data_IF_866239774069
#
_entry.id   IF_866239774069
#
_cell.length_a   1.000
_cell.length_b   1.000
_cell.length_c   1.000
_cell.angle_alpha   90.00
_cell.angle_beta   90.00
_cell.angle_gamma   90.00
#
_symmetry.space_group_name_H-M   'P 1'
#
loop_
_entity.id
_entity.type
_entity.pdbx_description
1 polymer ?
#
# COMPACT_ATOMS: atom_id res chain seq x y z
N UNK A 1 3.36 -50.62 8.71
CA UNK A 1 3.87 -50.99 10.25
C UNK A 1 4.87 -51.64 9.83
N UNK A 2 6.04 -51.13 10.56
CA UNK A 2 6.61 -50.27 11.16
C UNK A 2 7.75 -50.28 12.17
N UNK A 3 8.81 -49.47 12.26
CA UNK A 3 9.52 -48.52 13.23
C UNK A 3 10.90 -49.85 12.90
N UNK A 4 11.62 -49.14 13.41
CA UNK A 4 12.59 -47.96 14.07
C UNK A 4 14.36 -48.70 13.68
N UNK A 5 15.36 -47.42 13.00
CA UNK A 5 16.13 -47.80 13.72
C UNK A 5 17.39 -46.52 13.67
N UNK A 6 18.23 -46.13 14.61
CA UNK A 6 18.89 -44.63 14.94
C UNK A 6 20.25 -44.90 16.23
N UNK A 7 20.98 -44.58 16.13
CA UNK A 7 22.22 -44.38 15.73
C UNK A 7 23.53 -45.28 15.97
N UNK A 8 24.64 -44.51 14.88
CA UNK A 8 25.65 -45.35 15.57
C UNK A 8 26.62 -44.15 15.12
N UNK A 9 27.31 -43.19 15.93
CA UNK A 9 28.84 -42.95 15.69
C UNK A 9 29.53 -42.89 14.78
N UNK A 10 30.24 -42.55 13.89
CA UNK A 10 31.89 -42.39 13.34
C UNK A 10 32.28 -40.64 13.00
N UNK A 11 33.07 -39.93 13.67
CA UNK A 11 34.18 -39.08 12.84
C UNK A 11 35.06 -39.96 12.66
N UNK A 12 36.28 -39.76 11.78
CA UNK A 12 37.23 -39.09 11.69
C UNK A 12 37.96 -38.40 10.80
N UNK A 13 38.72 -37.39 10.49
CA UNK A 13 39.19 -36.43 10.06
C UNK A 13 40.47 -36.93 8.97
N UNK A 14 40.88 -36.63 8.15
CA UNK A 14 42.43 -36.26 7.32
C UNK A 14 42.45 -37.14 6.28
N UNK A 15 42.34 -36.90 4.99
CA UNK A 15 43.73 -37.15 3.82
C UNK A 15 44.14 -35.91 2.99
N UNK A 16 45.05 -35.65 3.35
CA UNK A 16 46.26 -34.65 2.48
C UNK A 16 47.10 -35.83 1.38
N UNK A 17 46.69 -35.52 0.36
CA UNK A 17 47.69 -36.07 -1.01
C UNK A 17 48.75 -34.97 -1.52
N UNK A 18 49.83 -35.62 -1.77
CA UNK A 18 51.42 -35.13 -2.10
C UNK A 18 51.43 -35.58 -3.22
N UNK A 19 51.38 -35.14 -4.85
CA UNK A 19 52.33 -35.23 -5.77
C UNK A 19 52.24 -34.72 -6.92
N UNK A 20 53.00 -34.17 -8.17
CA UNK A 20 54.43 -34.23 -8.33
C UNK A 20 54.42 -33.87 -9.65
N UNK A 21 55.36 -32.91 -9.69
CA UNK A 21 56.09 -32.36 -10.76
C UNK A 21 55.89 -32.56 -12.40
N UNK A 22 55.85 -31.03 -13.20
CA UNK A 22 56.10 -30.99 -14.68
C UNK A 22 57.08 -31.67 -15.30
N UNK A 23 57.31 -31.27 -16.83
CA UNK A 23 57.14 -30.15 -17.80
C UNK A 23 57.00 -30.62 -19.40
N UNK A 24 56.13 -29.65 -20.04
CA UNK A 24 56.11 -29.70 -21.35
C UNK A 24 56.56 -28.58 -22.03
N UNK A 25 57.43 -28.36 -22.80
CA UNK A 25 57.40 -27.32 -23.63
C UNK A 25 57.46 -26.92 -24.86
N UNK A 26 56.30 -25.80 -25.64
CA UNK A 26 56.26 -25.53 -26.68
C UNK A 26 55.19 -25.59 -27.95
N UNK A 27 55.00 -23.80 -28.18
CA UNK A 27 54.29 -23.38 -29.51
C UNK A 27 52.26 -23.49 -29.55
N UNK A 28 52.09 -21.93 -29.37
CA UNK A 28 51.48 -21.47 -30.06
C UNK A 28 49.75 -21.58 -29.82
N UNK A 29 49.41 -20.65 -28.81
CA UNK A 29 47.92 -20.58 -30.07
C UNK A 29 47.75 -19.05 -28.70
N UNK A 30 47.86 -17.74 -28.87
CA UNK A 30 47.23 -16.56 -28.32
C UNK A 30 46.05 -16.88 -28.30
N UNK A 31 45.37 -17.04 -26.81
CA UNK A 31 44.01 -17.12 -26.11
C UNK A 31 43.93 -15.21 -25.99
N UNK A 32 42.93 -14.82 -26.99
CA UNK A 32 42.60 -13.30 -27.20
C UNK A 32 41.25 -13.24 -26.15
N UNK A 33 40.58 -14.31 -25.06
CA UNK A 33 39.65 -14.14 -25.03
C UNK A 33 39.32 -13.98 -22.95
N UNK A 34 40.24 -13.60 -22.90
CA UNK A 34 39.62 -12.90 -21.39
C UNK A 34 39.69 -11.91 -21.12
N UNK A 35 39.64 -10.75 -21.87
CA UNK A 35 39.39 -9.32 -21.90
C UNK A 35 38.38 -8.54 -22.39
N UNK A 36 37.28 -10.04 -22.67
CA UNK A 36 36.20 -9.12 -23.75
C UNK A 36 34.81 -9.60 -22.59
N UNK A 37 34.81 -10.15 -21.50
CA UNK A 37 33.66 -9.92 -20.58
C UNK A 37 33.64 -9.13 -19.82
N UNK A 38 34.54 -8.33 -19.37
CA UNK A 38 34.15 -7.60 -18.33
C UNK A 38 33.79 -6.19 -18.84
N UNK A 39 33.66 -6.01 -20.42
CA UNK A 39 32.89 -4.52 -21.31
C UNK A 39 31.55 -4.59 -21.61
N UNK A 40 30.92 -6.09 -21.65
CA UNK A 40 29.60 -6.05 -21.88
C UNK A 40 28.50 -5.89 -20.37
N UNK A 41 29.50 -6.41 -19.49
CA UNK A 41 28.91 -6.28 -17.58
C UNK A 41 28.95 -4.49 -17.22
N UNK A 42 29.69 -3.93 -18.12
CA UNK A 42 30.11 -2.81 -17.94
C UNK A 42 29.63 -1.69 -18.31
N UNK A 43 29.13 -1.77 -19.42
CA UNK A 43 28.40 -0.87 -20.53
C UNK A 43 26.70 -0.83 -20.05
N UNK A 44 26.28 -1.94 -19.74
CA UNK A 44 24.48 -2.20 -18.92
C UNK A 44 24.63 -1.50 -17.84
N UNK A 45 25.84 -1.61 -17.06
CA UNK A 45 25.39 -0.78 -15.69
C UNK A 45 25.83 0.62 -15.55
N UNK A 46 26.67 1.43 -16.62
CA UNK A 46 26.91 2.72 -17.05
C UNK A 46 25.86 3.64 -17.45
N UNK A 47 24.93 2.70 -17.83
CA UNK A 47 23.58 3.65 -18.36
C UNK A 47 22.50 3.63 -17.07
N UNK A 48 22.21 2.90 -16.36
CA UNK A 48 21.67 2.43 -14.86
C UNK A 48 22.01 3.53 -13.61
N UNK A 49 23.12 4.05 -13.85
CA UNK A 49 24.18 4.57 -12.71
C UNK A 49 23.11 5.83 -12.61
N UNK A 50 22.39 6.92 -13.42
CA UNK A 50 21.56 8.13 -13.12
C UNK A 50 20.18 7.97 -12.98
N UNK A 51 19.30 6.86 -13.25
CA UNK A 51 17.74 6.78 -13.32
C UNK A 51 17.50 6.37 -11.59
N UNK A 52 18.06 5.54 -11.50
CA UNK A 52 17.45 4.64 -9.96
C UNK A 52 17.74 6.07 -8.85
N UNK A 53 18.51 6.69 -8.52
CA UNK A 53 18.63 7.65 -7.48
C UNK A 53 16.71 8.92 -8.47
N UNK A 54 17.08 9.11 -9.37
CA UNK A 54 15.58 10.04 -9.34
C UNK A 54 14.45 9.01 -9.46
N UNK A 55 14.18 8.00 -9.54
CA UNK A 55 13.61 7.26 -9.13
C UNK A 55 13.18 7.36 -8.01
N UNK A 56 14.07 6.86 -6.57
CA UNK A 56 13.76 7.24 -5.36
C UNK A 56 13.62 8.39 -4.89
N UNK A 57 14.04 9.76 -5.11
CA UNK A 57 13.11 11.10 -5.15
C UNK A 57 11.75 11.02 -5.67
N UNK A 58 11.81 10.48 -6.63
CA UNK A 58 10.61 10.74 -7.15
C UNK A 58 9.67 9.86 -6.43
N UNK A 59 9.37 8.93 -6.06
CA UNK A 59 8.30 7.89 -4.98
C UNK A 59 8.55 8.24 -4.22
N UNK A 60 9.70 9.06 -3.41
CA UNK A 60 9.63 9.80 -1.93
C UNK A 60 8.85 11.19 -1.73
N UNK A 61 9.74 11.96 -2.82
CA UNK A 61 8.11 13.17 -3.06
C UNK A 61 6.84 12.68 -3.80
N UNK A 62 6.49 11.94 -4.27
CA UNK A 62 5.07 11.05 -4.82
C UNK A 62 3.93 10.80 -3.28
N UNK A 63 5.34 10.46 -2.23
CA UNK A 63 4.74 9.87 -0.87
C UNK A 63 4.76 10.77 0.12
N UNK A 64 5.06 11.91 0.19
CA UNK A 64 4.84 13.37 0.91
C UNK A 64 3.51 14.13 0.18
N UNK A 65 3.34 14.39 -0.90
CA UNK A 65 2.43 14.61 -1.70
C UNK A 65 1.79 13.27 -0.95
N UNK A 66 1.29 12.52 -1.07
CA UNK A 66 0.09 11.68 -0.55
C UNK A 66 -0.17 11.95 0.74
N UNK A 67 0.96 11.95 1.92
CA UNK A 67 0.59 12.64 2.90
C UNK A 67 0.15 13.65 3.29
N UNK A 68 0.36 14.62 2.40
CA UNK A 68 0.16 15.98 2.41
C UNK A 68 -1.60 16.02 2.56
N UNK A 69 -2.18 15.26 1.05
CA UNK A 69 -3.39 14.80 0.62
C UNK A 69 -4.16 14.04 1.69
N UNK A 70 -3.50 13.23 2.23
CA UNK A 70 -4.47 12.59 3.54
C UNK A 70 -4.63 13.19 4.76
N UNK A 71 -3.35 13.95 4.74
CA UNK A 71 -3.95 14.98 5.85
C UNK A 71 -5.02 16.14 5.88
N UNK A 72 -5.12 16.74 4.97
CA UNK A 72 -6.05 17.49 4.39
C UNK A 72 -7.60 16.93 4.37
N UNK A 73 -7.33 15.17 3.91
CA UNK A 73 -8.79 14.60 3.99
C UNK A 73 -9.05 14.30 5.23
N UNK A 74 -8.05 13.70 6.17
CA UNK A 74 -8.70 13.50 7.39
C UNK A 74 -9.12 14.38 8.25
N UNK A 75 -8.48 16.13 7.92
CA UNK A 75 -8.38 17.04 8.87
C UNK A 75 -9.93 17.97 8.49
N UNK A 76 -10.04 17.30 7.21
CA UNK A 76 -11.78 18.01 6.28
C UNK A 76 -12.92 16.70 7.27
N UNK A 77 -12.53 15.40 7.17
CA UNK A 77 -13.38 14.71 7.58
C UNK A 77 -13.83 14.83 9.34
N UNK A 78 -12.73 15.07 9.93
CA UNK A 78 -12.72 15.47 11.32
C UNK A 78 -13.48 16.60 11.49
N UNK A 79 -13.33 17.83 10.61
CA UNK A 79 -14.21 19.10 10.89
C UNK A 79 -15.54 18.82 10.50
N UNK A 80 -16.07 18.03 9.14
CA UNK A 80 -17.31 17.49 9.15
C UNK A 80 -18.25 16.97 9.90
N UNK A 81 -16.87 15.80 10.60
CA UNK A 81 -17.40 15.67 12.08
C UNK A 81 -17.73 16.38 13.36
N UNK A 82 -16.95 17.47 13.75
CA UNK A 82 -17.16 17.91 14.67
C UNK A 82 -18.20 19.55 14.64
N UNK A 83 -18.04 19.90 13.60
CA UNK A 83 -18.58 21.18 13.82
C UNK A 83 -20.46 20.66 14.06
N UNK A 84 -20.88 21.73 15.23
CA UNK A 84 -22.17 22.04 15.72
C UNK A 84 -22.72 21.94 14.72
N UNK A 85 -23.07 23.31 13.70
CA UNK A 85 -23.66 23.88 13.08
C UNK A 85 -23.58 22.74 11.55
N UNK A 86 -23.07 21.82 11.00
CA UNK A 86 -23.12 21.21 9.94
C UNK A 86 -23.94 19.91 10.55
N UNK A 87 -23.67 19.29 11.57
CA UNK A 87 -24.22 18.44 12.60
C UNK A 87 -25.63 18.96 12.98
N UNK A 88 -26.20 19.77 13.12
CA UNK A 88 -27.19 20.28 13.42
C UNK A 88 -28.23 20.71 12.10
N UNK A 89 -27.57 21.16 11.24
CA UNK A 89 -28.33 21.08 9.61
C UNK A 89 -28.41 19.83 9.59
N UNK A 90 -27.68 18.75 9.37
CA UNK A 90 -27.52 17.35 9.21
C UNK A 90 -29.41 16.48 9.58
N UNK A 91 -29.14 16.78 11.34
CA UNK A 91 -30.19 16.29 12.08
C UNK A 91 -31.19 16.79 12.28
N UNK A 92 -31.96 18.16 12.00
CA UNK A 92 -32.58 18.48 12.02
C UNK A 92 -33.08 18.33 10.29
N UNK A 93 -32.56 18.21 9.47
CA UNK A 93 -32.89 17.80 8.25
C UNK A 93 -33.38 15.99 8.02
N UNK A 94 -32.51 15.41 8.71
CA UNK A 94 -32.39 13.94 8.56
C UNK A 94 -33.38 13.08 9.83
N UNK A 95 -33.64 13.66 10.93
CA UNK A 95 -34.38 12.83 11.99
C UNK A 95 -35.96 13.02 10.98
N UNK A 96 -36.72 13.53 10.06
CA UNK A 96 -37.78 13.32 9.04
C UNK A 96 -37.65 11.70 8.67
N UNK A 97 -36.26 11.47 7.81
CA UNK A 97 -36.20 10.41 6.96
C UNK A 97 -35.95 9.11 7.83
N UNK A 98 -36.04 9.10 9.40
CA UNK A 98 -35.34 7.81 9.91
C UNK A 98 -36.21 7.97 11.15
N UNK A 99 -37.79 7.38 10.73
CA UNK A 99 -38.19 6.70 11.80
C UNK A 99 -38.24 5.10 11.92
N UNK A 100 -37.96 4.97 10.49
CA UNK A 100 -37.99 3.27 10.19
C UNK A 100 -36.97 2.69 9.66
N UNK A 101 -35.49 3.13 9.67
CA UNK A 101 -34.49 2.45 8.89
C UNK A 101 -33.25 2.49 10.02
N UNK A 102 -33.29 1.88 11.03
CA UNK A 102 -32.20 1.26 12.05
C UNK A 102 -31.01 0.21 11.47
N UNK A 103 -31.32 0.38 10.39
CA UNK A 103 -29.89 -0.65 9.72
C UNK A 103 -29.34 0.08 8.72
N UNK A 104 -29.73 1.23 8.06
CA UNK A 104 -29.07 1.62 7.60
C UNK A 104 -28.39 3.43 7.79
N UNK A 105 -26.92 3.31 8.19
CA UNK A 105 -27.00 4.31 8.58
C UNK A 105 -26.86 5.41 8.11
N UNK A 106 -27.26 6.80 8.39
CA UNK A 106 -27.28 8.31 7.31
C UNK A 106 -25.85 8.20 6.78
N UNK A 107 -26.11 7.84 5.14
CA UNK A 107 -25.62 7.80 4.22
C UNK A 107 -24.22 9.47 4.11
N UNK A 108 -24.66 10.66 4.71
CA UNK A 108 -23.93 11.53 4.87
C UNK A 108 -23.28 11.37 6.27
N UNK A 109 -23.34 10.83 7.54
CA UNK A 109 -22.32 10.40 8.42
C UNK A 109 -21.16 9.47 7.98
N UNK A 110 -21.92 8.35 7.29
CA UNK A 110 -20.99 7.63 6.86
C UNK A 110 -20.36 7.95 6.15
N UNK A 111 -20.41 9.01 5.36
CA UNK A 111 -19.38 9.94 4.17
C UNK A 111 -18.51 10.70 5.13
N UNK A 112 -18.57 11.27 6.78
CA UNK A 112 -17.59 11.95 7.12
C UNK A 112 -16.59 10.55 7.73
N UNK A 113 -17.40 9.51 8.10
CA UNK A 113 -16.23 8.17 8.63
C UNK A 113 -15.34 7.67 7.58
N UNK A 114 -16.01 7.68 6.49
CA UNK A 114 -15.32 7.33 5.18
C UNK A 114 -14.16 7.80 4.77
N UNK A 115 -14.19 9.15 4.66
CA UNK A 115 -13.25 10.36 4.38
C UNK A 115 -12.07 10.46 5.86
N UNK A 116 -12.66 10.24 7.04
CA UNK A 116 -11.52 10.15 7.73
C UNK A 116 -10.65 8.83 7.79
N UNK A 117 -11.36 7.62 7.71
CA UNK A 117 -10.62 6.44 7.29
C UNK A 117 -9.75 6.44 6.17
N UNK A 118 -10.51 6.97 5.15
CA UNK A 118 -9.51 6.97 3.99
C UNK A 118 -8.03 8.15 3.99
N UNK A 119 -8.76 8.89 4.06
CA UNK A 119 -7.06 9.73 5.49
C UNK A 119 -6.52 9.20 5.79
N UNK A 120 -6.80 8.70 6.85
CA UNK A 120 -5.54 7.45 7.73
C UNK A 120 -4.93 6.58 7.09
N UNK A 121 -5.70 5.96 6.02
CA UNK A 121 -4.82 4.82 5.60
C UNK A 121 -4.18 5.52 4.84
N UNK A 122 -4.54 6.67 3.54
CA UNK A 122 -3.43 7.25 2.82
C UNK A 122 -2.21 7.80 3.76
N UNK A 123 -1.82 8.36 5.17
CA UNK A 123 -1.17 8.48 5.52
C UNK A 123 -0.23 7.33 6.23
N UNK A 124 -1.00 6.38 6.40
CA UNK A 124 -0.27 5.45 7.10
C UNK A 124 0.81 4.99 6.05
N UNK A 125 -0.05 4.39 4.86
CA UNK A 125 0.76 3.98 3.54
C UNK A 125 1.81 5.17 3.19
N UNK A 126 1.43 6.03 2.67
CA UNK A 126 3.06 7.53 2.85
C UNK A 126 3.93 7.18 3.36
N UNK A 127 3.76 7.18 4.91
CA UNK A 127 4.58 7.32 5.88
C UNK A 127 5.56 5.49 5.37
N UNK A 128 4.96 4.62 5.47
CA UNK A 128 5.77 3.14 5.08
C UNK A 128 6.43 3.79 3.42
N UNK A 129 5.44 4.20 2.60
CA UNK A 129 6.30 4.73 1.15
C UNK A 129 7.31 5.46 1.36
N UNK A 130 7.69 6.35 2.25
CA UNK A 130 8.62 7.43 3.03
C UNK A 130 9.33 6.37 3.59
N UNK A 131 9.66 5.31 4.57
CA UNK A 131 10.22 4.86 5.48
C UNK A 131 10.75 3.55 4.26
N UNK A 132 10.17 2.82 3.36
CA UNK A 132 10.63 1.55 2.51
C UNK A 132 11.72 2.25 1.43
N UNK A 133 11.75 4.06 1.07
CA UNK A 133 12.55 3.71 -0.03
C UNK A 133 13.59 4.31 0.80
N UNK A 134 14.12 4.62 2.34
CA UNK A 134 15.46 4.96 2.56
C UNK A 134 15.62 3.80 3.98
N UNK A 135 15.00 2.88 3.81
CA UNK A 135 14.99 1.55 4.60
C UNK A 135 16.25 0.73 4.03
N UNK A 136 17.15 0.22 5.30
CA UNK A 136 18.41 -0.50 5.21
C UNK A 136 17.65 -1.60 5.51
N UNK A 137 16.69 -2.21 6.17
CA UNK A 137 15.90 -2.97 7.13
C UNK A 137 14.80 -3.42 6.01
N UNK A 138 15.45 -5.06 5.40
CA UNK A 138 14.77 -5.75 4.82
C UNK A 138 13.37 -6.19 4.98
N UNK A 139 12.89 -6.11 6.56
CA UNK A 139 11.32 -6.27 7.32
C UNK A 139 10.96 -5.45 6.81
N UNK A 140 11.38 -3.93 7.14
CA UNK A 140 10.41 -2.67 6.54
C UNK A 140 10.06 -2.58 5.00
N UNK A 141 10.88 -3.21 4.01
CA UNK A 141 10.64 -3.44 3.05
C UNK A 141 9.92 -4.48 2.45
N UNK A 142 9.75 -5.77 3.03
CA UNK A 142 8.37 -6.61 2.90
C UNK A 142 7.26 -6.25 3.72
N UNK A 143 7.05 -5.07 5.06
CA UNK A 143 5.97 -4.89 5.12
C UNK A 143 5.06 -3.71 4.32
N UNK A 144 6.33 -2.91 3.63
CA UNK A 144 5.57 -1.74 2.88
C UNK A 144 5.00 -2.98 1.21
N UNK A 145 5.79 -3.96 1.16
CA UNK A 145 5.27 -4.62 -0.14
C UNK A 145 4.34 -5.45 -0.11
N UNK A 146 4.01 -5.88 1.17
CA UNK A 146 2.53 -6.45 1.91
C UNK A 146 1.39 -5.44 1.71
N UNK A 147 1.80 -4.58 2.17
CA UNK A 147 1.13 -3.18 2.59
C UNK A 147 0.71 -2.97 0.74
N UNK A 148 1.70 -2.22 -0.01
CA UNK A 148 0.72 -2.19 -1.04
C UNK A 148 0.23 -3.24 -2.04
N UNK A 149 0.08 -4.38 -1.78
CA UNK A 149 -0.28 -5.54 -2.68
C UNK A 149 -1.80 -5.68 -1.70
N UNK A 150 -2.13 -5.82 -0.19
CA UNK A 150 -3.33 -5.51 -0.07
C UNK A 150 -3.84 -4.44 -0.43
N UNK A 151 -3.20 -3.29 -0.45
CA UNK A 151 -4.08 -2.10 -1.70
C UNK A 151 -4.63 -2.20 -2.88
N UNK A 152 -3.24 -2.99 -3.30
CA UNK A 152 -4.32 -3.58 -4.95
C UNK A 152 -5.21 -4.36 -5.05
N UNK A 153 -5.45 -5.32 -4.14
CA UNK A 153 -6.46 -6.20 -3.79
C UNK A 153 -7.78 -5.38 -3.72
N UNK A 154 -7.69 -4.48 -2.53
CA UNK A 154 -8.89 -3.56 -2.15
C UNK A 154 -9.15 -2.61 -3.00
N UNK A 155 -8.23 -2.36 -3.94
CA UNK A 155 -8.79 -1.34 -5.13
C UNK A 155 -9.12 -2.11 -6.37
N UNK A 156 -8.45 -3.40 -6.76
CA UNK A 156 -9.46 -4.61 -7.49
C UNK A 156 -11.05 -4.60 -7.01
N UNK A 157 -11.09 -5.19 -5.88
CA UNK A 157 -12.32 -5.32 -5.31
C UNK A 157 -13.27 -3.98 -5.32
N UNK A 158 -13.21 -3.06 -5.19
CA UNK A 158 -13.87 -1.59 -5.50
C UNK A 158 -14.07 -1.44 -6.73
N UNK A 159 -13.17 -1.41 -7.42
CA UNK A 159 -12.96 -1.27 -9.05
C UNK A 159 -14.18 -2.46 -9.70
N UNK A 160 -14.49 -3.67 -9.47
CA UNK A 160 -15.35 -4.71 -9.60
C UNK A 160 -17.09 -4.30 -8.95
N UNK A 161 -16.68 -4.12 -7.69
CA UNK A 161 -18.11 -3.29 -7.20
C UNK A 161 -18.44 -2.29 -7.85
N UNK A 162 -17.96 -1.26 -8.13
CA UNK A 162 -18.83 -0.19 -8.75
C UNK A 162 -19.19 -0.13 -9.78
N UNK A 163 -18.12 -1.38 -10.63
CA UNK A 163 -18.09 -1.71 -12.33
C UNK A 163 -19.98 -2.38 -12.09
N UNK A 164 -20.18 -3.61 -11.14
CA UNK A 164 -21.17 -4.11 -11.35
C UNK A 164 -22.33 -3.19 -10.85
N UNK A 165 -22.07 -2.10 -9.78
CA UNK A 165 -23.08 -1.29 -9.20
C UNK A 165 -23.20 -0.16 -10.71
N UNK A 166 -23.02 0.59 -11.39
CA UNK A 166 -22.99 1.02 -12.68
C UNK A 166 -24.10 0.70 -13.14
N UNK A 167 -24.66 -0.11 -13.58
CA UNK A 167 -25.95 -0.16 -14.85
C UNK A 167 -26.67 -0.36 -14.19
N UNK A 168 -27.00 -0.10 -12.54
CA UNK A 168 -28.14 0.24 -11.84
C UNK A 168 -28.35 1.18 -11.67
N UNK A 169 -27.75 2.17 -11.44
CA UNK A 169 -27.57 4.05 -11.18
C UNK A 169 -28.51 4.55 -11.85
N UNK A 170 -28.63 4.54 -12.85
CA UNK A 170 -29.12 4.94 -14.23
C UNK A 170 -30.87 5.11 -13.73
N UNK A 171 -31.50 3.67 -13.50
CA UNK A 171 -33.14 2.68 -12.93
C UNK A 171 -33.24 3.68 -11.32
N UNK A 172 -31.94 3.30 -10.64
CA UNK A 172 -32.14 3.91 -9.05
C UNK A 172 -32.40 5.58 -9.27
N UNK A 173 -31.63 6.36 -10.05
CA UNK A 173 -31.62 7.68 -10.11
C UNK A 173 -33.28 8.43 -10.61
N UNK A 174 -33.67 7.33 -11.42
CA UNK A 174 -34.54 7.81 -12.14
C UNK A 174 -35.62 7.66 -10.87
N UNK A 175 -36.44 6.33 -10.34
CA UNK A 175 -36.74 6.04 -9.75
C UNK A 175 -36.53 7.11 -8.17
N UNK A 176 -35.75 7.56 -7.78
CA UNK A 176 -35.23 8.38 -6.96
C UNK A 176 -35.82 9.93 -7.17
N UNK A 177 -35.42 10.61 -8.74
CA UNK A 177 -36.27 11.72 -8.93
C UNK A 177 -37.31 11.49 -8.98
N UNK A 178 -38.35 10.65 -9.19
CA UNK A 178 -39.58 10.35 -9.24
C UNK A 178 -39.93 10.30 -8.10
N UNK A 179 -39.34 10.06 -7.16
CA UNK A 179 -40.44 9.82 -5.81
C UNK A 179 -39.87 11.01 -5.03
N UNK A 180 -38.88 12.20 -5.38
CA UNK A 180 -38.71 13.20 -4.51
C UNK A 180 -39.72 14.02 -5.62
N UNK A 181 -39.82 14.60 -6.81
CA UNK A 181 -40.88 15.34 -7.10
C UNK A 181 -42.36 14.49 -7.09
N UNK A 182 -42.81 13.63 -6.32
CA UNK A 182 -44.15 12.71 -5.89
C UNK A 182 -44.55 13.67 -4.83
N UNK A 183 -43.33 13.63 -3.47
CA UNK A 183 -43.31 13.96 -2.43
C UNK A 183 -42.86 15.56 -2.21
N UNK A 184 -42.56 16.22 -3.43
CA UNK A 184 -41.81 17.86 -3.09
C UNK A 184 -42.47 18.17 -2.24
N UNK A 185 -43.75 18.58 -2.36
CA UNK A 185 -44.90 19.72 -1.64
C UNK A 185 -45.53 18.79 0.20
N UNK A 186 -45.63 17.57 -0.13
CA UNK A 186 -46.60 16.72 1.01
C UNK A 186 -44.86 16.24 1.83
N UNK A 187 -43.74 15.68 1.96
CA UNK A 187 -42.87 15.47 1.78
C UNK A 187 -42.02 15.62 3.25
N UNK A 188 -41.04 15.24 3.87
CA UNK A 188 -40.31 16.23 4.41
C UNK A 188 -39.37 17.10 3.95
N UNK A 189 -38.83 18.16 4.67
CA UNK A 189 -38.36 19.24 4.01
C UNK A 189 -37.04 19.33 3.60
N UNK A 190 -36.42 17.92 4.00
CA UNK A 190 -35.08 17.51 3.00
C UNK A 190 -35.46 17.45 2.28
N UNK A 191 -36.59 16.86 1.50
CA UNK A 191 -36.87 16.35 0.22
C UNK A 191 -36.96 17.62 -0.83
N UNK A 192 -37.60 18.60 -0.08
CA UNK A 192 -37.81 19.40 -1.01
C UNK A 192 -36.70 20.35 -1.38
N UNK A 193 -35.52 20.60 -0.13
CA UNK A 193 -34.13 21.37 -0.84
C UNK A 193 -33.57 20.41 -1.22
N UNK A 194 -33.49 19.15 -1.27
CA UNK A 194 -32.60 18.18 -1.84
C UNK A 194 -32.99 18.47 -2.98
N UNK A 195 -34.11 18.12 -3.56
CA UNK A 195 -34.58 18.71 -5.36
C UNK A 195 -34.64 19.74 -5.62
N UNK A 196 -34.59 20.96 -4.59
CA UNK A 196 -34.00 22.70 -5.27
C UNK A 196 -32.89 22.53 -5.59
N UNK A 197 -31.92 21.83 -4.80
CA UNK A 197 -30.27 21.86 -4.82
C UNK A 197 -30.19 21.28 -5.99
N UNK A 198 -30.26 20.12 -6.48
CA UNK A 198 -30.18 19.07 -7.42
C UNK A 198 -31.11 19.84 -8.67
N UNK A 199 -32.39 20.75 -8.61
CA UNK A 199 -32.97 21.24 -10.28
C UNK A 199 -31.62 22.71 -10.33
N UNK A 200 -31.32 23.43 -9.18
CA UNK A 200 -30.50 24.43 -9.45
C UNK A 200 -29.09 24.50 -9.62
N UNK A 201 -28.68 23.10 -9.48
CA UNK A 201 -27.21 22.73 -9.67
C UNK A 201 -27.10 22.41 -11.15
N UNK A 202 -28.12 21.38 -11.44
CA UNK A 202 -28.03 20.48 -12.89
C UNK A 202 -29.12 21.74 -13.87
N UNK A 203 -29.20 22.72 -13.52
CA UNK A 203 -30.32 23.22 -14.02
C UNK A 203 -31.07 22.41 -15.10
N UNK A 204 -31.96 21.75 -13.91
CA UNK A 204 -32.69 21.16 -15.17
C UNK A 204 -34.30 20.94 -14.11
N UNK A 205 -35.61 20.25 -14.45
CA UNK A 205 -36.92 20.18 -13.70
C UNK A 205 -37.61 18.63 -13.80
N UNK A 206 -37.97 18.70 -12.62
CA UNK A 206 -38.85 17.00 -12.62
C UNK A 206 -37.40 16.08 -12.61
N UNK A 207 -37.86 14.27 -13.16
CA UNK A 207 -37.64 13.69 -13.45
C UNK A 207 -36.92 14.01 -15.12
N UNK A 208 -38.37 13.42 -16.29
CA UNK A 208 -38.28 14.31 -17.26
C UNK A 208 -38.46 15.25 -17.98
N UNK A 209 -38.96 15.92 -16.73
CA UNK A 209 -39.08 17.46 -17.22
C UNK A 209 -40.25 18.02 -16.14
N UNK A 210 -40.87 19.29 -16.67
CA UNK A 210 -41.54 20.11 -15.91
C UNK A 210 -43.30 19.43 -15.77
N UNK A 211 -43.05 18.45 -16.69
CA UNK A 211 -44.60 17.77 -16.97
C UNK A 211 -45.10 17.00 -15.65
N UNK A 212 -43.67 16.47 -15.15
CA UNK A 212 -43.96 15.40 -13.66
C UNK A 212 -44.68 15.93 -12.71
N UNK A 213 -44.77 17.61 -12.38
CA UNK A 213 -45.20 17.82 -11.07
C UNK A 213 -46.57 18.20 -11.87
N UNK A 214 -46.97 18.54 -13.30
CA UNK A 214 -48.77 18.45 -13.65
C UNK A 214 -49.04 17.28 -13.29
N UNK A 215 -48.25 15.88 -13.78
CA UNK A 215 -49.29 14.52 -13.39
C UNK A 215 -49.47 14.53 -11.97
N UNK A 216 -48.59 15.15 -10.99
CA UNK A 216 -49.10 14.72 -9.85
C UNK A 216 -50.30 16.10 -9.50
N UNK A 217 -50.52 17.15 -10.56
CA UNK A 217 -51.91 18.33 -9.94
C UNK A 217 -50.67 19.28 -8.81
N UNK A 218 -49.32 19.33 -9.23
CA UNK A 218 -48.76 20.28 -8.79
C UNK A 218 -47.99 21.18 -9.40
N UNK A 219 -47.93 22.76 -9.06
CA UNK A 219 -46.80 23.41 -10.05
C UNK A 219 -45.73 23.06 -9.97
N UNK A 220 -44.71 23.48 -10.91
CA UNK A 220 -43.33 23.64 -10.87
C UNK A 220 -42.67 24.44 -9.75
N UNK A 221 -41.67 24.38 -9.26
CA UNK A 221 -40.77 24.70 -8.16
C UNK A 221 -40.13 25.73 -8.73
N UNK A 222 -40.16 26.96 -8.05
CA UNK A 222 -39.04 28.08 -8.54
C UNK A 222 -37.37 27.81 -8.74
N UNK A 223 -37.01 26.85 -8.23
CA UNK A 223 -35.72 26.50 -8.49
C UNK A 223 -35.72 25.93 -10.02
N UNK A 224 -36.70 25.27 -10.37
CA UNK A 224 -37.15 24.71 -11.95
C UNK A 224 -35.97 25.73 -12.33
N UNK A 225 -35.55 25.05 -13.90
CA UNK A 225 -35.16 26.23 -15.06
C UNK A 225 -35.55 25.90 -15.89
N UNK A 226 -35.51 27.26 -17.04
CA UNK A 226 -37.01 27.58 -17.62
C UNK A 226 -37.12 27.33 -18.93
N UNK A 227 -35.56 26.16 -19.13
CA UNK A 227 -35.78 24.97 -20.17
C UNK A 227 -36.45 23.77 -19.81
N UNK A 228 -36.84 23.63 -18.70
CA UNK A 228 -37.55 22.11 -18.39
C UNK A 228 -37.11 21.24 -18.73
N UNK A 229 -35.85 21.04 -19.14
CA UNK A 229 -35.25 19.56 -19.09
C UNK A 229 -34.84 18.70 -17.87
N UNK A 230 -35.63 17.55 -18.48
CA UNK A 230 -35.30 16.27 -17.37
C UNK A 230 -33.87 16.63 -16.20
N UNK A 231 -34.19 16.39 -14.89
CA UNK A 231 -32.95 16.13 -14.58
C UNK A 231 -32.10 15.10 -14.40
N UNK A 232 -33.14 13.39 -14.46
CA UNK A 232 -32.48 12.17 -15.22
C UNK A 232 -31.33 12.49 -16.34
N UNK A 233 -31.80 13.13 -17.40
CA UNK A 233 -31.11 13.07 -18.52
C UNK A 233 -29.47 14.16 -18.11
N UNK A 234 -29.43 15.45 -17.37
CA UNK A 234 -28.79 15.91 -17.03
C UNK A 234 -27.46 15.38 -15.79
N UNK A 235 -28.06 14.43 -14.74
CA UNK A 235 -27.33 13.88 -14.16
C UNK A 235 -26.84 12.98 -14.63
N UNK A 236 -27.27 12.35 -15.19
CA UNK A 236 -27.14 10.80 -16.29
C UNK A 236 -25.42 11.45 -16.95
N UNK A 237 -25.67 12.02 -17.44
CA UNK A 237 -24.75 12.70 -18.57
C UNK A 237 -23.45 13.22 -17.72
N UNK A 238 -23.80 13.67 -16.53
CA UNK A 238 -22.66 14.50 -15.70
C UNK A 238 -21.54 13.73 -15.17
N UNK A 239 -22.95 12.24 -14.79
CA UNK A 239 -22.51 10.94 -13.62
C UNK A 239 -21.35 10.26 -15.01
N UNK A 240 -22.02 10.23 -15.97
CA UNK A 240 -21.40 9.12 -16.98
C UNK A 240 -19.43 9.87 -17.27
N UNK A 241 -19.65 11.25 -17.33
CA UNK A 241 -18.79 11.66 -17.62
C UNK A 241 -17.74 11.74 -16.50
N UNK A 242 -18.57 11.76 -15.07
CA UNK A 242 -17.69 11.60 -13.76
C UNK A 242 -16.64 10.34 -13.63
N UNK A 243 -17.98 8.80 -14.21
CA UNK A 243 -17.38 7.58 -14.72
C UNK A 243 -15.99 7.28 -15.66
N UNK A 244 -16.06 8.18 -16.27
CA UNK A 244 -15.06 8.25 -17.49
C UNK A 244 -13.60 8.23 -17.17
N UNK A 245 -13.82 9.60 -15.59
CA UNK A 245 -12.46 10.36 -15.59
C UNK A 245 -11.82 9.12 -14.23
N UNK A 246 -13.25 8.70 -13.46
CA UNK A 246 -12.93 7.90 -12.69
C UNK A 246 -12.06 6.74 -12.95
N UNK A 247 -12.54 6.49 -14.09
CA UNK A 247 -12.28 5.03 -14.69
C UNK A 247 -10.79 5.03 -15.20
N UNK A 248 -10.24 6.45 -15.53
CA UNK A 248 -8.87 6.82 -16.22
C UNK A 248 -8.40 6.93 -14.58
N UNK A 249 -8.65 7.53 -13.69
CA UNK A 249 -7.50 7.68 -11.98
C UNK A 249 -7.15 5.85 -11.72
N UNK A 250 -8.66 5.30 -11.78
CA UNK A 250 -8.55 4.10 -11.08
C UNK A 250 -7.66 3.07 -12.07
N UNK A 251 -7.09 3.15 -13.22
CA UNK A 251 -6.22 2.40 -14.00
C UNK A 251 -4.73 3.20 -14.00
N UNK A 252 -4.81 4.65 -13.29
CA UNK A 252 -3.65 5.16 -13.33
C UNK A 252 -3.05 4.57 -12.03
N UNK A 253 -4.04 4.35 -11.23
CA UNK A 253 -3.88 3.99 -9.56
C UNK A 253 -2.77 2.71 -9.68
N UNK A 254 -3.95 1.78 -10.36
CA UNK A 254 -3.67 0.26 -10.57
C UNK A 254 -1.92 0.35 -10.92
N UNK A 255 -1.96 0.92 -11.99
CA UNK A 255 -0.10 1.03 -12.76
C UNK A 255 0.18 1.39 -11.64
N UNK A 256 0.37 2.97 -10.82
CA UNK A 256 1.27 2.87 -9.80
C UNK A 256 1.52 2.18 -8.81
N UNK A 257 0.45 1.59 -8.51
CA UNK A 257 0.98 0.53 -7.35
C UNK A 257 1.30 -1.05 -7.84
N UNK A 258 1.29 -0.93 -8.91
CA UNK A 258 2.05 -2.01 -9.65
C UNK A 258 3.50 -1.91 -9.99
N UNK A 259 3.92 -0.58 -10.43
CA UNK A 259 5.39 -0.14 -10.31
C UNK A 259 5.93 -0.09 -8.98
N UNK A 260 5.05 0.25 -8.33
CA UNK A 260 5.54 0.45 -6.70
C UNK A 260 5.95 -0.59 -5.91
N UNK A 261 4.46 -1.82 -6.27
CA UNK A 261 5.21 -3.00 -5.97
C UNK A 261 6.42 -3.92 -6.69
N UNK A 262 6.54 -3.72 -7.49
CA UNK A 262 8.04 -4.43 -8.48
C UNK A 262 9.11 -3.77 -8.25
N UNK A 263 9.28 -2.28 -8.11
CA UNK A 263 9.87 -1.70 -7.70
C UNK A 263 10.56 -1.69 -6.08
N UNK A 264 9.79 -2.39 -4.66
CA UNK A 264 9.68 -2.56 -3.76
C UNK A 264 10.21 -4.04 -3.69
N UNK A 265 10.10 -5.28 -4.75
CA UNK A 265 10.43 -5.73 -4.56
C UNK A 265 11.83 -6.11 -5.24
N UNK A 266 11.78 -5.64 -5.64
CA UNK A 266 13.46 -5.59 -6.57
C UNK A 266 14.42 -5.42 -5.86
N UNK A 267 14.08 -3.97 -4.75
CA UNK A 267 14.72 -3.57 -3.82
C UNK A 267 14.63 -4.76 -2.10
N UNK A 268 13.94 -5.66 -2.47
CA UNK A 268 14.40 -6.91 -1.10
C UNK A 268 14.95 -7.66 -1.59
N UNK A 269 14.76 -8.31 -3.14
CA UNK A 269 15.56 -9.05 -3.73
C UNK A 269 17.17 -8.90 -3.92
N UNK A 270 17.49 -7.42 -4.43
CA UNK A 270 18.85 -7.04 -4.46
C UNK A 270 19.35 -6.79 -3.14
N UNK A 271 18.78 -6.53 -2.21
CA UNK A 271 18.93 -6.27 -0.50
C UNK A 271 19.07 -7.92 -0.11
N UNK A 272 21.03 -8.29 0.30
CA UNK A 272 21.16 -9.29 0.33
C UNK A 272 20.81 -9.74 2.11
N UNK A 273 20.76 -10.64 2.45
CA UNK A 273 20.03 -10.95 3.95
C UNK A 273 21.39 -10.71 4.63
N UNK A 274 21.48 -9.58 5.05
CA UNK A 274 22.85 -9.38 6.67
C UNK A 274 22.32 -10.62 7.58
N UNK A 275 22.65 -11.66 7.38
CA UNK A 275 23.12 -12.81 8.34
C UNK A 275 24.10 -12.20 8.87
N UNK A 276 23.44 -11.51 10.19
CA UNK A 276 24.53 -10.82 11.34
C UNK A 276 24.83 -12.30 12.01
N UNK A 277 26.21 -12.52 11.60
CA UNK A 277 27.20 -13.54 12.04
C UNK A 277 27.46 -13.01 13.32
N UNK A 278 26.81 -13.36 14.25
CA UNK A 278 27.76 -12.47 16.12
C UNK A 278 28.86 -14.09 16.23
N UNK A 279 29.90 -13.59 16.20
CA UNK A 279 31.14 -13.82 16.76
C UNK A 279 31.35 -14.22 18.25
N UNK A 280 30.93 -15.27 18.34
CA UNK A 280 30.85 -15.54 20.16
C UNK A 280 32.73 -15.81 20.04
N UNK A 281 33.22 -14.78 20.37
CA UNK A 281 34.68 -15.04 20.43
C UNK A 281 35.01 -16.09 21.63
N UNK A 282 35.26 -17.22 20.82
CA UNK A 282 36.08 -18.25 22.11
C UNK A 282 36.85 -17.99 22.99
N UNK A 283 36.94 -17.56 23.85
CA UNK A 283 38.54 -17.76 24.70
C UNK A 283 39.45 -18.58 23.79
N UNK A 284 40.56 -18.04 23.50
CA UNK A 284 41.55 -18.63 23.03
C UNK A 284 42.10 -19.86 24.25
N UNK A 285 42.41 -21.11 23.97
CA UNK A 285 42.98 -21.97 24.66
C UNK A 285 44.11 -21.82 25.44
N UNK A 286 44.65 -21.05 26.63
CA UNK A 286 45.85 -20.66 26.85
C UNK A 286 46.67 -22.08 26.93
N UNK A 287 47.85 -21.50 25.87
CA UNK A 287 49.18 -22.58 25.69
C UNK A 287 49.01 -23.01 26.94
N UNK A 288 48.90 -24.68 26.91
CA UNK A 288 48.77 -25.44 28.33
C UNK A 288 50.70 -25.67 28.24
N UNK A 289 51.28 -25.00 28.92
CA UNK A 289 52.97 -24.26 29.42
C UNK A 289 53.45 -26.44 29.42
N UNK A 290 53.37 -26.48 28.40
CA UNK A 290 53.93 -28.11 28.30
C UNK A 290 55.57 -28.30 28.96
N UNK A 291 55.83 -29.17 29.92
CA UNK A 291 57.37 -29.16 30.98
C UNK A 291 58.49 -29.29 29.65
N UNK A 292 57.94 -29.67 28.45
CA UNK A 292 59.38 -29.62 27.72
C UNK A 292 59.36 -28.27 26.85
N UNK A 293 58.44 -26.88 27.17
CA UNK A 293 58.58 -25.95 26.40
C UNK A 293 59.39 -24.52 27.27
N UNK A 294 58.89 -25.27 28.83
CA UNK A 294 59.73 -24.44 29.96
C UNK A 294 61.04 -25.12 30.41
N UNK A 295 61.61 -26.23 29.51
CA UNK A 295 62.94 -26.61 29.37
C UNK A 295 63.86 -25.85 28.51
N UNK A 296 63.24 -26.03 27.28
CA UNK A 296 63.31 -25.19 26.60
C UNK A 296 63.53 -23.90 26.00
N UNK A 297 63.93 -23.07 27.07
CA UNK A 297 63.43 -21.96 27.41
C UNK A 297 64.08 -21.13 28.87
N UNK A 298 64.92 -22.40 29.19
CA UNK A 298 65.86 -22.12 30.74
C UNK A 298 64.95 -21.52 31.85
N UNK A 299 63.60 -21.49 32.17
CA UNK A 299 62.52 -21.58 32.83
C UNK A 299 62.85 -22.15 33.99
N UNK A 300 62.72 -21.58 35.61
CA UNK A 300 62.69 -22.36 36.94
C UNK A 300 61.42 -23.25 36.53
N UNK A 301 61.16 -24.82 37.07
CA UNK A 301 60.60 -25.31 36.26
C UNK A 301 59.91 -25.84 38.01
N UNK A 302 59.51 -24.79 39.19
CA UNK A 302 58.96 -25.07 40.38
C UNK A 302 57.20 -24.89 40.21
N UNK A 303 56.34 -25.29 39.60
CA UNK A 303 54.74 -25.34 39.65
C UNK A 303 54.24 -26.09 40.79
N UNK A 304 54.44 -25.85 42.10
CA UNK A 304 53.88 -26.18 43.31
C UNK A 304 52.05 -25.93 42.54
N UNK A 305 51.40 -27.43 42.67
CA UNK A 305 50.01 -27.06 41.97
C UNK A 305 49.37 -27.07 43.51
N UNK A 306 48.70 -26.04 43.37
CA UNK A 306 47.47 -25.43 45.06
C UNK A 306 46.58 -25.75 44.04
N UNK A 307 45.64 -26.59 44.39
CA UNK A 307 44.20 -27.08 43.86
C UNK A 307 43.13 -26.77 45.17
N UNK A 308 43.37 -25.59 45.05
CA UNK A 308 41.87 -24.75 45.66
C UNK A 308 40.92 -24.07 44.84
N UNK A 309 39.36 -23.67 43.95
CA UNK A 309 39.09 -23.21 44.20
C UNK A 309 37.89 -23.38 44.84
N UNK A 310 36.72 -23.40 45.28
CA UNK A 310 35.40 -24.10 45.86
C UNK A 310 34.35 -23.77 44.92
N UNK A 311 33.51 -24.26 44.69
CA UNK A 311 32.16 -24.12 43.81
C UNK A 311 31.58 -23.24 45.02
N UNK A 312 30.76 -22.42 45.05
CA UNK A 312 29.23 -21.66 45.48
C UNK A 312 28.69 -21.02 44.52
#
# INVERSE_FOLDING_TARGET
MGSRADPRYVNPRLAVDHRMYSPVHGRGHVSEDYYTQSSDSALSTAKEGNCLPWLKYGIFAANIVFMVVGSLLLAMGVWLRTDSRFRDFLSERYRQAVEEAFWEAPTLYAFSYIIIVLGCCMIVVAFFGCCGVNAENRVVLIIYSMAVFLLLVATLSCGIYLFYKKDGIDVELSDALNYMVQHYYQGAGIVQESLDHLQTTFRCCGNAGCSDFRAFRQDPPRSCDIRCDGCHYRIWVALSIGFSITLVVFFAVIICQVLALVFALYLVFTQPSQVRLVYVDRPKPEPILTRETLQRHNLPYDLRKDRHRKYY
#
